data_IF_811706115932
#
_entry.id   IF_811706115932
#
_cell.length_a   1.000
_cell.length_b   1.000
_cell.length_c   1.000
_cell.angle_alpha   90.00
_cell.angle_beta   90.00
_cell.angle_gamma   90.00
#
_symmetry.space_group_name_H-M   'P 1'
#
loop_
_entity.id
_entity.type
_entity.pdbx_description
1 polymer ?
#
# COMPACT_ATOMS: atom_id res chain seq x y z
N UNK A 1 61.46 4.89 28.22
CA UNK A 1 60.01 5.06 28.66
C UNK A 1 59.17 4.89 27.76
N UNK A 2 58.19 4.41 26.83
CA UNK A 2 57.29 3.87 25.72
C UNK A 2 56.16 5.01 25.81
N UNK A 3 56.07 5.69 25.01
CA UNK A 3 55.08 6.58 24.84
C UNK A 3 53.55 5.58 24.46
N UNK A 4 52.76 5.81 24.63
CA UNK A 4 51.24 4.98 24.40
C UNK A 4 50.87 5.75 23.21
N UNK A 5 50.27 5.00 22.28
CA UNK A 5 49.43 5.01 20.92
C UNK A 5 48.09 5.68 21.27
N UNK A 6 48.28 6.87 20.86
CA UNK A 6 46.21 6.71 21.44
C UNK A 6 45.65 7.03 20.27
N UNK A 7 45.03 5.53 20.11
CA UNK A 7 44.15 5.54 19.15
C UNK A 7 43.24 6.25 18.57
N UNK A 8 42.93 7.26 18.26
CA UNK A 8 41.81 7.82 18.10
C UNK A 8 40.88 7.51 17.26
N UNK A 9 39.76 6.37 17.65
CA UNK A 9 38.23 6.39 17.14
C UNK A 9 37.69 7.23 15.96
N UNK A 10 37.57 7.54 15.27
CA UNK A 10 37.08 8.34 14.25
C UNK A 10 35.46 7.89 14.11
N UNK A 11 34.48 8.38 15.14
CA UNK A 11 33.00 7.83 14.36
C UNK A 11 33.17 8.55 13.11
N UNK A 12 33.05 7.89 12.35
CA UNK A 12 32.19 8.18 10.64
C UNK A 12 30.44 8.12 11.03
N UNK A 13 29.97 8.73 11.48
CA UNK A 13 28.86 9.24 11.44
C UNK A 13 27.94 9.42 9.50
N UNK A 14 27.80 7.64 9.88
CA UNK A 14 27.15 7.74 7.98
C UNK A 14 25.84 8.04 8.04
N UNK A 15 25.57 9.59 7.99
CA UNK A 15 24.07 10.12 8.04
C UNK A 15 23.38 9.42 6.24
N UNK A 16 22.46 8.26 6.76
CA UNK A 16 21.70 7.44 5.48
C UNK A 16 20.76 8.69 5.49
N UNK A 17 20.88 9.57 4.19
CA UNK A 17 20.03 10.06 3.33
C UNK A 17 18.45 9.42 3.24
N UNK A 18 17.59 9.95 4.22
CA UNK A 18 16.01 9.23 4.12
C UNK A 18 15.99 9.53 2.79
N UNK A 19 15.74 8.55 1.83
CA UNK A 19 14.74 9.51 0.61
C UNK A 19 13.69 10.21 0.97
N UNK A 20 13.98 11.22 0.38
CA UNK A 20 12.85 12.38 0.96
C UNK A 20 11.12 11.64 0.19
N UNK A 21 10.37 11.92 0.27
CA UNK A 21 9.21 11.99 0.21
C UNK A 21 9.29 12.68 -1.10
N UNK A 22 8.84 13.13 -2.62
CA UNK A 22 8.72 14.14 -3.17
C UNK A 22 7.50 14.37 -3.59
N UNK A 23 6.63 15.23 -2.48
CA UNK A 23 4.81 14.79 -2.81
C UNK A 23 4.70 15.84 -3.80
N UNK A 24 5.32 16.24 -4.18
CA UNK A 24 5.95 18.15 -4.54
C UNK A 24 4.70 18.17 -5.69
N UNK A 25 4.64 17.01 -6.24
CA UNK A 25 3.60 16.90 -7.89
C UNK A 25 2.58 16.20 -7.59
N UNK A 26 2.38 15.69 -6.61
CA UNK A 26 1.34 14.30 -6.47
C UNK A 26 -0.06 15.20 -6.14
N UNK A 27 -1.08 14.53 -6.63
CA UNK A 27 -2.34 15.51 -6.34
C UNK A 27 -2.75 14.64 -5.38
N UNK A 28 -2.22 14.10 -4.12
CA UNK A 28 -2.64 13.61 -3.21
C UNK A 28 -2.92 14.36 -1.92
N UNK A 29 -4.29 13.77 -1.02
CA UNK A 29 -4.93 14.65 0.06
C UNK A 29 -4.19 14.73 0.86
N UNK A 30 -4.61 15.96 1.67
CA UNK A 30 -3.51 15.84 3.24
C UNK A 30 -3.69 14.86 3.75
N UNK A 31 -5.23 14.22 4.78
CA UNK A 31 -5.04 13.33 5.12
C UNK A 31 -4.60 11.99 4.77
N UNK A 32 -4.37 11.79 3.43
CA UNK A 32 -3.73 10.61 2.73
C UNK A 32 -2.33 10.69 2.90
N UNK A 33 -1.50 12.04 3.07
CA UNK A 33 -0.38 12.19 3.27
C UNK A 33 0.40 11.68 4.17
N UNK A 34 -0.41 11.85 5.31
CA UNK A 34 -0.77 11.34 6.77
C UNK A 34 -0.70 10.29 6.84
N UNK A 35 -1.23 9.56 6.10
CA UNK A 35 -1.48 7.90 6.56
C UNK A 35 -0.20 7.31 5.13
N UNK A 36 0.49 8.05 4.57
CA UNK A 36 1.62 7.47 3.62
C UNK A 36 2.57 7.32 4.66
N UNK A 37 2.62 8.87 5.14
CA UNK A 37 3.62 9.60 6.56
C UNK A 37 3.23 7.97 7.71
N UNK A 38 2.71 7.82 8.10
CA UNK A 38 2.51 6.88 9.18
C UNK A 38 2.33 5.22 8.76
N UNK A 39 3.06 5.21 7.32
CA UNK A 39 2.44 3.51 6.82
C UNK A 39 3.51 2.90 7.73
N UNK A 40 4.68 2.92 8.40
CA UNK A 40 5.32 1.82 8.82
C UNK A 40 4.69 1.36 10.41
N UNK A 41 4.31 2.41 11.14
CA UNK A 41 3.46 2.34 12.00
C UNK A 41 2.35 1.23 12.14
N UNK A 42 1.30 2.31 11.09
CA UNK A 42 0.34 0.91 10.79
C UNK A 42 0.81 -0.17 10.28
N UNK A 43 1.36 -0.69 9.43
CA UNK A 43 2.20 -2.04 8.94
C UNK A 43 2.47 -2.57 9.92
N UNK A 44 3.33 -2.11 10.94
CA UNK A 44 3.61 -3.04 12.52
C UNK A 44 2.49 -2.97 13.21
N UNK A 45 2.05 -1.90 13.77
CA UNK A 45 0.42 -2.86 14.52
C UNK A 45 -0.41 -3.20 13.40
N UNK A 46 -0.68 -3.93 12.15
CA UNK A 46 -1.54 -4.90 11.88
C UNK A 46 -0.85 -6.16 11.38
N UNK A 47 0.64 -5.81 11.25
CA UNK A 47 1.45 -7.46 11.04
C UNK A 47 1.35 -7.82 12.26
N UNK A 48 1.50 -7.24 13.35
CA UNK A 48 1.55 -7.97 14.74
C UNK A 48 0.10 -8.66 15.19
N UNK A 49 -0.89 -7.51 14.59
CA UNK A 49 -2.27 -8.40 15.15
C UNK A 49 -2.69 -9.56 14.00
N UNK A 50 -2.21 -9.62 12.95
CA UNK A 50 -2.03 -11.06 11.85
C UNK A 50 -1.63 -11.83 12.78
N UNK A 51 -0.15 -11.48 13.10
CA UNK A 51 0.59 -13.05 13.48
C UNK A 51 -0.12 -13.37 15.05
N UNK A 52 -0.19 -12.49 15.52
CA UNK A 52 -0.75 -13.12 17.07
C UNK A 52 -2.46 -13.64 16.98
N UNK A 53 -2.95 -13.58 15.95
CA UNK A 53 -4.23 -13.74 16.06
C UNK A 53 -5.06 -13.94 15.08
N UNK A 54 -4.31 -14.08 13.73
CA UNK A 54 -4.91 -14.25 12.26
C UNK A 54 -4.70 -16.34 12.66
N UNK A 55 -5.72 -17.04 11.51
CA UNK A 55 -5.38 -18.50 11.36
C UNK A 55 -4.57 -19.05 10.61
N UNK A 56 -3.63 -19.59 11.16
CA UNK A 56 -2.56 -21.05 10.29
C UNK A 56 -2.45 -20.64 8.51
N UNK A 57 -3.67 -20.58 8.65
CA UNK A 57 -3.82 -20.62 6.57
C UNK A 57 -3.80 -19.18 6.04
N UNK A 58 -4.35 -18.58 7.06
CA UNK A 58 -4.29 -17.16 6.32
C UNK A 58 -3.06 -16.31 6.61
N UNK A 59 -2.15 -16.65 7.63
CA UNK A 59 -1.01 -16.16 7.68
C UNK A 59 0.17 -16.82 7.01
N UNK A 60 -0.03 -17.65 6.38
CA UNK A 60 0.63 -18.59 5.46
C UNK A 60 0.83 -17.97 4.04
N UNK A 61 -0.49 -17.18 3.66
CA UNK A 61 -1.13 -16.76 2.48
C UNK A 61 -0.65 -14.98 2.83
N UNK A 62 -0.66 -14.73 3.94
CA UNK A 62 -0.15 -13.07 3.87
C UNK A 62 1.45 -13.15 3.90
N UNK A 63 2.21 -13.89 4.59
CA UNK A 63 3.53 -14.19 4.58
C UNK A 63 4.11 -14.90 3.68
N UNK A 64 3.20 -15.27 2.06
CA UNK A 64 3.28 -15.31 0.94
C UNK A 64 3.27 -14.19 0.01
N UNK A 65 2.25 -13.33 0.01
CA UNK A 65 2.11 -12.06 -0.53
C UNK A 65 3.20 -10.58 -0.06
N UNK A 66 4.04 -10.90 1.19
CA UNK A 66 4.96 -10.24 1.66
C UNK A 66 6.06 -10.83 1.30
N UNK A 67 6.22 -12.29 0.69
CA UNK A 67 7.76 -12.31 0.11
C UNK A 67 8.35 -11.72 -0.50
N UNK A 68 9.32 -11.18 -0.69
CA UNK A 68 10.38 -10.50 -1.55
C UNK A 68 10.57 -9.35 -1.81
N UNK A 69 11.65 -8.34 -2.40
CA UNK A 69 11.83 -6.91 -2.59
C UNK A 69 11.33 -6.60 -3.71
N UNK A 70 11.05 -5.26 -3.60
CA UNK A 70 10.51 -4.39 -4.65
C UNK A 70 11.52 -4.14 -5.54
N UNK A 71 10.85 -4.56 -7.19
CA UNK A 71 12.30 -4.23 -7.93
C UNK A 71 11.78 -2.03 -8.42
N UNK A 72 12.93 -1.29 -8.77
CA UNK A 72 12.88 -0.01 -8.67
C UNK A 72 11.88 0.49 -9.43
N UNK A 73 11.26 1.34 -9.14
CA UNK A 73 10.01 1.87 -9.24
C UNK A 73 9.59 2.27 -10.95
N UNK A 74 10.58 2.48 -11.89
CA UNK A 74 10.38 2.61 -13.26
C UNK A 74 10.53 1.93 -13.90
N UNK A 75 11.00 0.61 -13.30
CA UNK A 75 10.70 -0.47 -14.66
C UNK A 75 9.44 -1.41 -13.68
N UNK A 76 9.35 -1.46 -12.28
CA UNK A 76 8.12 -1.91 -11.64
C UNK A 76 6.85 -1.23 -12.92
N UNK A 77 6.65 -0.28 -13.03
CA UNK A 77 5.34 0.77 -13.59
C UNK A 77 5.42 -0.02 -14.87
N UNK A 78 6.20 -0.64 -15.48
CA UNK A 78 6.33 -0.78 -17.20
C UNK A 78 5.75 -2.15 -16.96
N UNK A 79 6.01 -3.09 -16.42
CA UNK A 79 5.40 -4.34 -15.50
C UNK A 79 4.56 -4.50 -15.38
N UNK A 80 3.53 -3.19 -14.95
CA UNK A 80 2.28 -3.70 -14.59
C UNK A 80 0.76 -3.86 -15.13
N UNK A 81 1.49 -3.23 -16.59
CA UNK A 81 -0.44 -3.40 -17.40
C UNK A 81 -0.33 -4.43 -17.64
N UNK A 82 -1.84 -4.51 -17.57
CA UNK A 82 -2.21 -5.85 -18.12
C UNK A 82 -3.98 -6.62 -17.29
N UNK A 83 -4.16 -7.90 -17.16
CA UNK A 83 -4.86 -8.35 -16.01
C UNK A 83 -4.47 -9.15 -14.91
N UNK A 84 -4.95 -8.97 -13.96
CA UNK A 84 -4.69 -9.51 -12.72
C UNK A 84 -5.95 -10.28 -11.59
N UNK A 85 -5.41 -11.29 -11.24
CA UNK A 85 -6.12 -11.70 -10.11
C UNK A 85 -5.23 -11.03 -9.06
N UNK A 86 -6.45 -10.52 -7.91
CA UNK A 86 -5.79 -9.97 -6.92
C UNK A 86 -7.01 -10.17 -5.77
N UNK A 87 -5.82 -10.33 -4.74
CA UNK A 87 -6.59 -10.84 -3.32
C UNK A 87 -6.55 -10.01 -2.04
N UNK A 88 -8.11 -9.65 -1.52
CA UNK A 88 -7.55 -8.83 -0.27
C UNK A 88 -7.01 -9.24 0.56
N UNK A 89 -6.36 -8.72 1.73
CA UNK A 89 -6.29 -9.34 2.82
C UNK A 89 -6.55 -8.10 3.97
N UNK A 90 -6.82 -7.66 4.86
CA UNK A 90 -7.07 -6.84 5.85
C UNK A 90 -6.84 -7.34 7.10
N UNK A 91 -5.39 -6.41 7.66
CA UNK A 91 -4.68 -6.97 8.86
C UNK A 91 -5.01 -5.63 9.90
N UNK A 92 -5.03 -6.12 11.13
CA UNK A 92 -5.69 -5.66 12.42
C UNK A 92 -7.08 -5.14 12.21
N UNK A 93 -7.07 -3.79 13.04
CA UNK A 93 -8.71 -3.30 13.84
C UNK A 93 -9.75 -4.29 13.99
N UNK A 94 -10.86 -4.34 13.39
CA UNK A 94 -11.78 -5.17 13.65
C UNK A 94 -12.01 -6.68 13.64
N UNK A 95 -10.73 -7.30 13.33
CA UNK A 95 -10.36 -8.65 13.07
C UNK A 95 -8.61 -8.27 12.79
N UNK A 96 -8.00 -9.61 13.27
CA UNK A 96 -6.54 -10.13 13.34
C UNK A 96 -6.29 -10.17 11.78
N UNK A 97 -6.90 -10.96 11.53
CA UNK A 97 -6.46 -11.08 9.73
C UNK A 97 -7.93 -11.71 9.19
N UNK A 98 -8.16 -11.21 7.63
CA UNK A 98 -9.09 -11.63 7.12
C UNK A 98 -8.39 -11.90 5.57
N UNK A 99 -8.11 -12.99 5.03
CA UNK A 99 -7.90 -13.51 3.64
C UNK A 99 -8.98 -13.79 2.97
N UNK A 100 -9.47 -12.51 1.72
CA UNK A 100 -10.44 -12.58 1.14
C UNK A 100 -10.45 -13.98 -0.28
N UNK A 101 -11.13 -14.38 -1.28
CA UNK A 101 -10.80 -15.03 -1.84
C UNK A 101 -10.77 -13.65 -3.21
N UNK A 102 -10.26 -14.64 -4.60
CA UNK A 102 -9.56 -13.71 -5.72
C UNK A 102 -10.28 -12.94 -6.27
N UNK A 103 -10.05 -11.80 -6.80
CA UNK A 103 -10.64 -11.11 -7.57
C UNK A 103 -10.46 -10.84 -8.82
N UNK A 104 -11.04 -10.51 -9.92
CA UNK A 104 -10.03 -9.94 -11.23
C UNK A 104 -10.46 -8.28 -11.19
N UNK A 105 -8.50 -7.82 -10.88
CA UNK A 105 -8.04 -6.82 -11.29
C UNK A 105 -7.50 -6.34 -12.86
N UNK A 106 -7.18 -4.81 -13.00
CA UNK A 106 -6.50 -4.75 -14.30
C UNK A 106 -5.78 -3.28 -14.02
N UNK A 107 -4.80 -3.52 -14.99
CA UNK A 107 -3.67 -2.11 -14.85
C UNK A 107 -3.80 -1.58 -16.44
N UNK A 108 -4.17 -0.89 -16.66
CA UNK A 108 -4.30 -0.16 -18.00
C UNK A 108 -3.25 1.08 -18.24
N UNK A 109 -2.01 1.22 -18.74
CA UNK A 109 -1.01 2.16 -18.71
C UNK A 109 -0.78 2.51 -16.83
N UNK A 110 -1.02 3.71 -15.92
CA UNK A 110 -1.28 4.03 -14.84
C UNK A 110 -2.32 3.79 -14.00
N UNK A 111 -3.54 3.73 -14.75
CA UNK A 111 -5.00 2.94 -14.02
C UNK A 111 -5.06 1.75 -13.42
N UNK A 112 -5.41 1.91 -12.58
CA UNK A 112 -5.78 0.43 -11.41
C UNK A 112 -7.14 0.73 -11.57
N UNK A 113 -8.20 -0.68 -11.57
CA UNK A 113 -9.51 -1.12 -11.38
C UNK A 113 -9.52 -2.38 -10.94
N UNK A 114 -10.17 -2.69 -9.44
CA UNK A 114 -10.87 -3.67 -9.05
C UNK A 114 -12.10 -4.03 -9.96
N UNK A 115 -12.21 -4.98 -10.80
CA UNK A 115 -13.30 -5.57 -11.51
C UNK A 115 -14.50 -6.25 -10.87
N UNK A 116 -14.21 -6.92 -10.13
CA UNK A 116 -15.42 -7.58 -9.28
C UNK A 116 -15.25 -7.60 -7.83
N UNK A 117 -16.15 -8.57 -6.76
CA UNK A 117 -16.25 -7.88 -5.41
C UNK A 117 -17.36 -6.61 -5.34
N UNK A 118 -17.98 -6.77 -3.94
CA UNK A 118 -19.03 -6.14 -3.61
C UNK A 118 -18.31 -4.53 -3.41
N UNK A 119 -16.98 -4.52 -3.00
CA UNK A 119 -16.03 -3.49 -2.97
C UNK A 119 -14.90 -3.37 -4.18
N UNK A 120 -15.41 -2.44 -4.56
CA UNK A 120 -14.01 -2.13 -5.49
C UNK A 120 -13.04 -0.79 -5.14
N UNK A 121 -12.23 -0.59 -6.23
CA UNK A 121 -10.96 0.92 -5.56
C UNK A 121 -11.00 0.99 -7.36
N UNK A 122 -10.79 2.19 -7.63
CA UNK A 122 -10.12 2.43 -9.01
C UNK A 122 -9.22 3.64 -8.90
N UNK A 123 -8.13 3.90 -9.20
CA UNK A 123 -6.74 4.94 -9.04
C UNK A 123 -5.76 4.76 -10.11
N UNK A 124 -4.93 6.00 -9.87
CA UNK A 124 -3.96 5.94 -10.77
C UNK A 124 -2.79 5.46 -9.49
N UNK A 125 -1.55 5.39 -10.60
CA UNK A 125 -0.34 4.90 -9.87
C UNK A 125 0.50 6.19 -10.14
N UNK A 126 1.23 6.65 -9.65
CA UNK A 126 1.95 7.39 -9.19
C UNK A 126 3.36 7.33 -9.02
N UNK A 127 4.21 7.91 -9.62
CA UNK A 127 5.84 8.12 -8.97
C UNK A 127 6.21 9.27 -8.21
N UNK A 128 6.73 8.40 -6.69
CA UNK A 128 7.39 9.89 -5.75
C UNK A 128 8.04 9.07 -5.45
N UNK A 129 9.22 10.25 -6.38
CA UNK A 129 10.91 9.48 -5.98
C UNK A 129 11.37 8.22 -6.44
N UNK A 130 11.99 6.99 -5.26
CA UNK A 130 12.28 5.97 -5.92
C UNK A 130 10.59 5.18 -5.60
N UNK A 131 9.73 5.73 -5.19
CA UNK A 131 8.39 4.68 -4.85
C UNK A 131 7.10 4.61 -5.37
N UNK A 132 6.18 3.99 -5.86
CA UNK A 132 4.74 4.10 -6.40
C UNK A 132 3.56 4.50 -5.19
N UNK A 133 2.81 5.13 -5.53
CA UNK A 133 1.98 5.50 -4.47
C UNK A 133 0.60 5.27 -5.88
N UNK A 134 -0.11 4.47 -4.91
CA UNK A 134 -1.73 4.83 -6.09
C UNK A 134 -3.05 5.44 -5.30
N UNK A 135 -3.15 6.86 -5.49
CA UNK A 135 -4.34 7.17 -5.17
C UNK A 135 -5.65 6.93 -6.44
N UNK A 136 -6.42 6.93 -5.33
CA UNK A 136 -7.93 5.95 -5.97
C UNK A 136 -9.01 6.73 -5.13
N UNK A 137 -10.32 6.00 -5.50
CA UNK A 137 -11.51 5.84 -4.93
C UNK A 137 -11.81 4.62 -4.96
N UNK A 138 -12.39 4.29 -3.45
CA UNK A 138 -13.31 2.87 -3.16
C UNK A 138 -14.53 3.51 -3.33
N UNK A 139 -15.27 2.12 -3.90
CA UNK A 139 -16.71 2.24 -3.75
C UNK A 139 -17.30 0.85 -3.73
N UNK A 140 -18.59 1.22 -3.69
CA UNK A 140 -19.91 0.11 -3.88
C UNK A 140 -19.93 -0.51 -5.29
N UNK A 141 -19.69 -2.03 -5.56
CA UNK A 141 -20.26 -2.47 -7.16
C UNK A 141 -21.60 -1.55 -7.47
N UNK A 142 -21.87 -1.10 -9.00
CA UNK A 142 -22.85 -0.97 -9.17
C UNK A 142 -22.56 0.86 -9.09
N UNK A 143 -21.98 1.55 -8.28
CA UNK A 143 -21.95 3.14 -8.62
C UNK A 143 -20.95 3.00 -9.26
N UNK A 144 -21.12 4.46 -9.65
CA UNK A 144 -20.10 5.35 -10.16
C UNK A 144 -18.74 5.77 -9.51
N UNK A 145 -17.55 5.65 -9.64
CA UNK A 145 -16.54 6.56 -8.58
C UNK A 145 -16.17 7.49 -9.16
N UNK A 146 -16.54 8.85 -8.51
CA UNK A 146 -15.58 10.10 -9.23
C UNK A 146 -14.22 9.66 -9.28
N UNK A 147 -13.31 10.85 -10.00
CA UNK A 147 -12.18 11.05 -10.11
C UNK A 147 -11.50 11.15 -7.98
N UNK A 148 -10.48 10.51 -7.84
CA UNK A 148 -9.52 10.52 -6.51
C UNK A 148 -9.73 12.18 -5.98
N UNK A 149 -9.20 13.06 -7.16
CA UNK A 149 -9.21 14.63 -7.02
C UNK A 149 -10.54 15.23 -6.82
N UNK A 150 -11.56 14.73 -7.26
CA UNK A 150 -13.16 15.24 -7.09
C UNK A 150 -14.14 14.72 -6.37
N UNK A 151 -12.89 13.78 -5.18
CA UNK A 151 -13.97 13.75 -3.84
C UNK A 151 -13.33 14.67 -2.60
N UNK A 152 -14.86 14.84 -1.76
CA UNK A 152 -14.90 16.20 -1.22
C UNK A 152 -13.77 16.34 -0.09
N UNK A 153 -13.67 17.83 0.47
CA UNK A 153 -12.43 17.54 1.53
C UNK A 153 -12.86 16.64 3.18
N UNK A 154 -14.06 16.90 3.36
CA UNK A 154 -14.19 15.77 4.33
C UNK A 154 -15.20 14.51 3.57
N UNK A 155 -14.88 13.27 3.84
CA UNK A 155 -15.70 12.35 3.33
C UNK A 155 -16.22 11.35 4.67
N UNK A 156 -17.52 11.47 4.41
CA UNK A 156 -18.18 10.20 5.93
C UNK A 156 -17.92 8.52 4.98
N UNK A 157 -17.03 7.82 5.96
CA UNK A 157 -16.93 6.41 5.64
C UNK A 157 -18.22 5.78 5.20
N UNK A 158 -19.23 6.07 6.07
CA UNK A 158 -20.93 5.43 6.15
C UNK A 158 -21.63 6.37 5.41
N UNK A 159 -21.20 7.56 4.26
CA UNK A 159 -22.18 7.39 3.51
C UNK A 159 -22.75 6.71 2.33
N UNK A 160 -24.15 7.24 1.82
CA UNK A 160 -24.66 6.14 1.26
C UNK A 160 -24.97 7.09 -0.04
N UNK A 161 -24.73 6.65 -1.38
CA UNK A 161 -23.44 5.83 -1.77
C UNK A 161 -21.58 6.27 -0.96
N UNK A 162 -21.17 4.78 -0.53
CA UNK A 162 -19.96 5.09 -0.28
C UNK A 162 -18.94 5.31 -0.84
N UNK A 163 -18.02 6.23 -0.76
CA UNK A 163 -17.21 6.75 -1.65
C UNK A 163 -16.27 7.09 -1.07
N UNK A 164 -15.04 6.64 -1.05
CA UNK A 164 -13.44 7.03 0.39
C UNK A 164 -12.35 6.98 -0.56
N UNK A 165 -11.95 8.26 0.02
CA UNK A 165 -10.40 7.94 -0.52
C UNK A 165 -9.55 6.77 -0.38
N UNK A 166 -9.02 6.21 -0.99
CA UNK A 166 -7.68 4.88 -0.72
C UNK A 166 -6.56 5.43 -1.27
N UNK A 167 -5.67 5.15 -0.80
CA UNK A 167 -4.34 5.61 -0.80
C UNK A 167 -3.18 4.28 -0.39
N UNK A 168 -2.41 4.09 -1.00
CA UNK A 168 -1.30 2.73 -0.62
C UNK A 168 0.10 3.08 -1.72
N UNK A 169 0.98 2.03 -0.75
CA UNK A 169 2.63 1.67 -1.29
C UNK A 169 2.00 0.63 -2.59
N UNK A 170 2.70 0.79 -3.48
CA UNK A 170 2.71 -0.04 -4.55
C UNK A 170 4.02 -0.81 -4.77
N UNK A 171 4.40 -2.06 -4.94
CA UNK A 171 5.19 -2.52 -4.97
C UNK A 171 5.30 -3.61 -5.92
N UNK A 172 6.29 -3.40 -6.77
CA UNK A 172 6.50 -4.73 -8.04
C UNK A 172 7.45 -5.59 -7.86
N UNK A 173 6.71 -7.36 -7.32
CA UNK A 173 7.72 -7.67 -6.72
C UNK A 173 8.55 -8.45 -8.17
N UNK A 174 7.66 -8.60 -8.95
CA UNK A 174 8.18 -9.35 -10.69
C UNK A 174 7.39 -9.14 -11.61
N UNK A 175 7.38 -9.10 -12.57
CA UNK A 175 6.28 -9.41 -13.90
C UNK A 175 5.02 -9.94 -13.62
N UNK A 176 5.28 -10.89 -12.66
CA UNK A 176 3.92 -11.81 -12.01
C UNK A 176 3.41 -11.40 -11.25
N UNK A 177 4.17 -10.00 -9.81
CA UNK A 177 3.72 -10.24 -8.68
C UNK A 177 4.07 -8.79 -8.35
N UNK A 178 2.80 -8.27 -7.65
CA UNK A 178 2.79 -7.22 -7.29
C UNK A 178 2.23 -7.11 -6.06
N UNK A 179 1.91 -5.70 -5.01
CA UNK A 179 0.87 -5.28 -4.22
C UNK A 179 0.76 -4.20 -4.11
N UNK A 180 -0.15 -3.58 -3.60
CA UNK A 180 -0.80 -2.30 -3.27
C UNK A 180 -0.96 -2.49 -1.66
N UNK A 181 -0.37 -1.68 -0.56
CA UNK A 181 -0.54 -1.92 0.72
C UNK A 181 -1.63 -0.21 1.32
N UNK A 182 -2.15 -0.44 1.94
CA UNK A 182 -3.08 0.77 2.10
C UNK A 182 -3.16 1.27 3.68
N UNK A 183 -1.96 2.11 4.27
CA UNK A 183 -2.40 1.93 5.81
C UNK A 183 -3.86 2.99 6.04
N UNK A 184 -3.77 2.32 7.27
CA UNK A 184 -4.87 3.58 7.86
C UNK A 184 -6.52 3.65 6.98
N UNK A 185 -6.70 2.50 6.19
CA UNK A 185 -7.85 2.54 5.64
C UNK A 185 -9.09 2.98 5.98
N UNK A 186 -10.24 4.04 5.94
CA UNK A 186 -11.24 4.78 6.23
C UNK A 186 -12.40 3.30 6.95
N UNK A 187 -11.88 2.34 6.39
CA UNK A 187 -13.04 1.12 6.82
C UNK A 187 -12.34 0.00 7.36
N UNK A 188 -12.45 -0.75 8.75
CA UNK A 188 -12.41 -1.96 8.95
C UNK A 188 -10.75 -2.66 9.75
N UNK A 189 -9.91 -2.07 9.17
CA UNK A 189 -8.58 -2.18 9.27
C UNK A 189 -7.74 -1.43 9.68
N UNK A 190 -6.64 -1.85 10.02
CA UNK A 190 -5.25 -1.05 9.93
C UNK A 190 -4.35 -0.92 9.07
N UNK A 191 -3.89 -2.17 8.05
CA UNK A 191 -4.10 -1.75 6.91
C UNK A 191 -4.31 -3.06 5.77
N UNK A 192 -5.07 -2.70 4.63
CA UNK A 192 -5.21 -3.47 3.75
C UNK A 192 -4.29 -3.48 2.62
N UNK A 193 -3.81 -4.85 2.36
CA UNK A 193 -2.68 -5.80 1.41
C UNK A 193 -3.76 -6.16 0.55
N UNK A 194 -3.20 -5.71 -0.93
CA UNK A 194 -3.97 -6.14 -2.12
C UNK A 194 -2.74 -6.74 -2.93
N UNK A 195 -2.65 -7.99 -2.76
CA UNK A 195 -1.71 -8.72 -3.45
C UNK A 195 -2.10 -9.34 -4.83
N UNK A 196 -1.42 -9.11 -6.00
CA UNK A 196 -1.81 -9.00 -7.81
C UNK A 196 -0.71 -10.11 -7.94
N UNK A 197 -1.49 -11.05 -8.59
CA UNK A 197 -0.82 -12.42 -9.74
C UNK A 197 -1.23 -12.86 -10.80
N UNK A 198 -0.36 -12.94 -11.62
CA UNK A 198 -0.77 -13.76 -13.28
C UNK A 198 0.35 -14.67 -13.53
#
# INVERSE_FOLDING_TARGET
MPMPLILRHSLFAICAALPAAVWADLPIREDDRDRIAHFDASFGHAIHQALSGGEPADIADLTGAMRGLPLPSPQGLQALSGDWSCQMMKLGGNLPLVVYQTFSCRISGTRFTKLTGSQRSTGTLHQDGDRLIYLGTAYIAGDTAPDYADLPDLVDPHATPQRVPDVGLVEVISPSRARIMFPDPHLESDLNLLYLTR
#
